data_IF_039187638348
#
_entry.id   IF_039187638348
#
_cell.length_a   1.000
_cell.length_b   1.000
_cell.length_c   1.000
_cell.angle_alpha   90.00
_cell.angle_beta   90.00
_cell.angle_gamma   90.00
#
_symmetry.space_group_name_H-M   'P 1'
#
loop_
_entity.id
_entity.type
_entity.pdbx_description
1 polymer ?
#
# COMPACT_ATOMS: atom_id res chain seq x y z
N UNK A 1 -7.20 2.77 18.78
CA UNK A 1 -6.04 3.11 17.28
C UNK A 1 -4.57 3.32 17.81
N UNK A 2 -4.27 3.62 19.26
CA UNK A 2 -2.89 3.66 19.49
C UNK A 2 -2.27 2.39 19.41
N UNK A 3 -2.25 1.56 19.89
CA UNK A 3 -1.40 -0.04 19.49
C UNK A 3 -1.48 -0.08 18.01
N UNK A 4 -2.48 0.18 16.82
CA UNK A 4 -1.99 -0.27 15.79
C UNK A 4 -1.12 1.32 14.92
N UNK A 5 -1.09 2.37 15.58
CA UNK A 5 0.01 3.00 15.44
C UNK A 5 1.61 2.09 15.62
N UNK A 6 1.60 2.13 16.90
CA UNK A 6 2.98 1.43 17.33
C UNK A 6 3.54 0.08 16.83
N UNK A 7 2.27 -0.59 16.26
CA UNK A 7 2.66 -1.95 14.94
C UNK A 7 2.97 -1.37 14.10
N UNK A 8 2.61 -0.29 13.42
CA UNK A 8 2.86 0.31 12.13
C UNK A 8 4.60 0.81 11.93
N UNK A 9 4.33 1.74 13.22
CA UNK A 9 5.53 2.01 13.49
C UNK A 9 7.09 0.91 13.54
N UNK A 10 7.03 -0.24 13.68
CA UNK A 10 7.25 -1.17 14.27
C UNK A 10 8.02 -2.24 13.28
N UNK A 11 7.01 -1.89 12.12
CA UNK A 11 6.96 -2.73 10.86
C UNK A 11 7.63 -1.84 9.60
N UNK A 12 7.31 -0.45 9.89
CA UNK A 12 8.05 0.75 8.77
C UNK A 12 9.14 0.19 8.38
N UNK A 13 10.10 -0.04 9.07
CA UNK A 13 11.52 -0.36 8.26
C UNK A 13 11.75 -1.42 7.49
N UNK A 14 10.86 -2.77 8.05
CA UNK A 14 10.93 -3.76 7.18
C UNK A 14 9.97 -3.74 5.93
N UNK A 15 8.58 -2.73 6.49
CA UNK A 15 8.19 -2.78 4.67
C UNK A 15 9.46 -2.31 3.68
N UNK A 16 9.68 -1.32 4.07
CA UNK A 16 11.21 -0.53 3.08
C UNK A 16 11.83 -1.11 3.26
N UNK A 17 12.61 -1.95 3.88
CA UNK A 17 13.59 -2.90 3.66
C UNK A 17 13.11 -4.11 2.34
N UNK A 18 11.89 -4.45 2.88
CA UNK A 18 11.50 -5.57 1.58
C UNK A 18 11.05 -4.98 0.66
N UNK A 19 11.04 -3.58 0.62
CA UNK A 19 10.49 -3.30 -0.91
C UNK A 19 11.42 -2.34 -2.16
N UNK A 20 10.74 -1.07 -1.41
CA UNK A 20 11.90 0.21 -1.89
C UNK A 20 13.18 -0.05 -2.04
N UNK A 21 13.52 -0.05 -0.98
CA UNK A 21 15.59 -0.44 -0.34
C UNK A 21 16.14 -1.56 -1.45
N UNK A 22 15.38 -2.58 -1.39
CA UNK A 22 15.85 -3.69 -1.85
C UNK A 22 15.91 -3.37 -3.47
N UNK A 23 14.85 -2.81 -4.11
CA UNK A 23 14.74 -2.49 -5.43
C UNK A 23 14.24 -0.84 -5.91
N UNK A 24 15.33 -0.35 -5.14
CA UNK A 24 15.71 0.44 -5.42
C UNK A 24 15.65 1.31 -7.19
N UNK A 25 16.51 0.29 -7.71
CA UNK A 25 16.77 0.43 -9.10
C UNK A 25 15.36 0.64 -10.11
N UNK A 26 14.35 -0.60 -9.67
CA UNK A 26 13.88 -1.50 -10.51
C UNK A 26 12.06 -1.27 -9.96
N UNK A 27 11.39 0.28 -10.08
CA UNK A 27 10.61 0.46 -9.59
C UNK A 27 9.19 -0.60 -9.61
N UNK A 28 9.38 -1.23 -10.61
CA UNK A 28 8.05 -1.96 -11.01
C UNK A 28 8.21 -3.26 -9.78
N UNK A 29 9.18 -3.49 -9.77
CA UNK A 29 10.01 -4.59 -8.71
C UNK A 29 9.38 -4.40 -7.02
N UNK A 30 10.14 -2.79 -7.18
CA UNK A 30 9.81 -2.02 -5.66
C UNK A 30 8.21 -1.96 -5.24
N UNK A 31 7.70 -1.75 -6.45
CA UNK A 31 6.30 -1.68 -5.88
C UNK A 31 5.00 -3.06 -5.90
N UNK A 32 5.73 -4.20 -6.71
CA UNK A 32 5.01 -5.31 -6.26
C UNK A 32 5.42 -5.78 -4.50
N UNK A 33 6.73 -5.52 -5.06
CA UNK A 33 7.21 -6.11 -3.29
C UNK A 33 6.43 -5.54 -2.39
N UNK A 34 6.60 -3.89 -2.34
CA UNK A 34 5.68 -2.98 -1.09
C UNK A 34 3.90 -3.40 -0.95
N UNK A 35 3.25 -4.05 -2.29
CA UNK A 35 2.10 -4.02 -2.13
C UNK A 35 1.91 -5.33 -1.30
N UNK A 36 2.43 -6.24 -1.94
CA UNK A 36 2.52 -7.90 -1.75
C UNK A 36 2.65 -7.89 -0.12
N UNK A 37 3.83 -7.14 0.20
CA UNK A 37 4.24 -7.43 1.88
C UNK A 37 3.57 -6.49 2.27
N UNK A 38 2.89 -5.02 2.40
CA UNK A 38 1.35 -5.13 3.12
C UNK A 38 0.63 -5.90 3.39
N UNK A 39 0.16 -6.59 1.79
CA UNK A 39 -1.08 -7.61 1.78
C UNK A 39 -0.92 -8.66 2.81
N UNK A 40 0.32 -9.57 2.79
CA UNK A 40 0.69 -10.28 3.69
C UNK A 40 0.49 -10.25 5.12
N UNK A 41 0.85 -8.65 5.67
CA UNK A 41 0.80 -8.31 7.02
C UNK A 41 -0.47 -8.00 7.25
N UNK A 42 -1.50 -7.76 6.13
CA UNK A 42 -2.74 -7.35 6.80
C UNK A 42 -3.52 -8.89 6.91
N UNK A 43 -3.11 -9.71 6.11
CA UNK A 43 -3.91 -11.16 6.04
C UNK A 43 -3.26 -11.91 7.29
N UNK A 44 -2.15 -11.90 8.11
CA UNK A 44 -1.55 -12.66 9.12
C UNK A 44 -1.07 -12.11 9.82
N UNK A 45 -1.18 -10.32 10.26
CA UNK A 45 -1.09 -10.16 11.89
C UNK A 45 -2.58 -9.28 12.37
N UNK A 46 -2.49 -9.95 13.15
CA UNK A 46 -3.75 -10.05 13.68
C UNK A 46 -4.42 -8.23 14.21
N UNK A 47 -3.82 -7.17 14.34
CA UNK A 47 -4.04 -5.85 14.34
C UNK A 47 -4.40 -5.69 13.14
N UNK A 48 -3.52 -5.84 12.16
CA UNK A 48 -4.24 -5.09 10.89
C UNK A 48 -4.81 -5.69 10.12
N UNK A 49 -5.29 -7.02 10.18
CA UNK A 49 -6.65 -8.18 10.13
C UNK A 49 -7.73 -7.43 10.30
N UNK A 50 -8.08 -7.02 12.05
CA UNK A 50 -8.42 -6.11 12.59
C UNK A 50 -8.75 -5.14 12.12
N UNK A 51 -8.55 -4.31 11.66
CA UNK A 51 -8.62 -2.86 11.01
C UNK A 51 -9.27 -2.76 9.83
N UNK A 52 -8.33 -3.76 8.94
CA UNK A 52 -8.94 -3.32 7.99
C UNK A 52 -10.14 -4.29 7.11
N UNK A 53 -9.95 -5.84 7.62
CA UNK A 53 -10.65 -6.70 6.86
C UNK A 53 -11.53 -6.90 7.87
N UNK A 54 -11.68 -6.60 8.98
CA UNK A 54 -12.75 -7.14 10.23
C UNK A 54 -13.57 -6.21 10.00
N UNK A 55 -13.22 -4.72 9.95
CA UNK A 55 -14.15 -3.55 10.04
C UNK A 55 -14.50 -3.48 11.39
N UNK A 56 -13.71 -4.38 12.87
CA UNK A 56 -13.98 -3.86 13.80
C UNK A 56 -14.13 -2.38 14.46
N UNK A 57 -13.35 -1.48 13.40
CA UNK A 57 -13.67 0.17 13.51
C UNK A 57 -14.83 0.47 13.28
N UNK A 58 -15.79 -0.11 12.37
CA UNK A 58 -17.59 0.31 12.37
C UNK A 58 -18.13 -0.44 13.21
N UNK A 59 -18.10 -1.65 13.73
CA UNK A 59 -18.75 -2.51 14.89
C UNK A 59 -18.85 -2.42 16.36
N UNK A 60 -16.79 -1.46 16.29
CA UNK A 60 -16.98 -1.11 18.25
C UNK A 60 -17.24 0.51 18.29
N UNK A 61 -18.40 1.04 17.02
CA UNK A 61 -18.89 2.53 17.52
C UNK A 61 -17.76 3.47 17.02
N UNK A 62 -16.61 3.57 16.46
CA UNK A 62 -15.50 4.08 16.32
C UNK A 62 -15.99 5.46 15.91
N UNK A 63 -15.54 6.82 16.66
CA UNK A 63 -16.58 7.76 16.12
C UNK A 63 -16.04 8.37 14.84
N UNK A 64 -16.27 9.54 14.25
CA UNK A 64 -15.55 10.50 12.58
C UNK A 64 -14.55 10.23 12.75
N UNK A 65 -13.97 10.70 14.24
CA UNK A 65 -12.18 10.78 14.54
C UNK A 65 -11.67 9.90 13.84
N UNK A 66 -12.13 8.53 13.91
CA UNK A 66 -10.80 7.27 13.22
C UNK A 66 -11.01 7.26 12.06
N UNK A 67 -12.12 8.11 11.14
CA UNK A 67 -11.93 7.67 9.66
C UNK A 67 -11.05 9.10 9.09
N UNK A 68 -10.88 10.26 10.30
CA UNK A 68 -9.72 11.14 9.94
C UNK A 68 -8.36 10.49 10.25
N UNK A 69 -8.69 9.92 11.29
CA UNK A 69 -7.08 9.09 11.90
C UNK A 69 -6.73 7.69 10.25
N UNK A 70 -7.60 7.17 9.94
CA UNK A 70 -7.21 6.28 8.89
C UNK A 70 -6.69 6.92 7.71
N UNK A 71 -7.43 8.13 7.86
CA UNK A 71 -6.71 8.90 6.51
C UNK A 71 -5.57 9.66 6.66
N UNK A 72 -5.44 10.07 7.83
CA UNK A 72 -4.20 10.66 8.01
C UNK A 72 -2.64 9.89 8.29
N UNK A 73 -2.98 8.38 8.51
CA UNK A 73 -2.51 7.34 8.20
C UNK A 73 -2.25 6.93 6.99
N UNK A 74 -2.73 6.89 5.85
CA UNK A 74 -2.49 6.80 4.60
C UNK A 74 -1.78 8.01 4.09
N UNK A 75 -1.94 9.23 4.47
CA UNK A 75 -1.38 10.43 4.35
C UNK A 75 0.17 9.84 4.44
N UNK A 76 0.42 9.65 5.55
CA UNK A 76 1.89 9.47 6.37
C UNK A 76 2.55 7.96 5.40
N UNK A 77 2.01 7.31 4.72
CA UNK A 77 2.29 6.24 4.48
C UNK A 77 2.65 6.96 2.86
N UNK A 78 2.22 7.60 2.19
CA UNK A 78 2.30 8.04 0.95
C UNK A 78 3.47 8.94 1.04
N UNK A 79 3.48 10.02 2.21
CA UNK A 79 4.79 10.45 2.69
C UNK A 79 5.91 9.67 2.64
N UNK A 80 5.82 8.74 3.08
CA UNK A 80 6.97 7.71 3.13
C UNK A 80 7.52 7.66 1.96
N UNK A 81 6.93 7.12 0.94
CA UNK A 81 7.33 6.47 -0.53
C UNK A 81 7.43 7.17 -1.48
N UNK A 82 6.98 8.60 -1.80
CA UNK A 82 7.07 9.80 -2.05
C UNK A 82 8.39 9.91 -2.62
N UNK A 83 9.89 10.37 -2.07
CA UNK A 83 11.19 10.59 -2.46
C UNK A 83 11.82 9.67 -3.39
N UNK A 84 11.21 7.97 -3.41
CA UNK A 84 11.36 7.01 -4.12
C UNK A 84 10.84 7.00 -6.11
N UNK A 85 9.44 7.72 -5.38
CA UNK A 85 9.36 7.95 -6.91
C UNK A 85 9.41 9.45 -7.40
N UNK A 86 9.74 10.19 -6.41
CA UNK A 86 10.77 11.45 -7.37
C UNK A 86 12.37 11.17 -7.38
N UNK A 87 12.94 9.88 -7.02
CA UNK A 87 13.90 9.63 -7.77
C UNK A 87 13.89 9.07 -8.71
N UNK A 88 12.25 7.97 -9.03
CA UNK A 88 12.59 7.64 -9.96
C UNK A 88 12.19 8.48 -11.64
N UNK A 89 11.33 9.33 -11.66
CA UNK A 89 10.60 10.52 -11.77
C UNK A 89 12.07 11.22 -12.53
N UNK A 90 13.12 11.56 -11.99
CA UNK A 90 14.31 12.67 -12.19
C UNK A 90 15.52 11.59 -12.84
N UNK A 91 15.19 9.79 -12.62
CA UNK A 91 15.92 9.23 -13.42
C UNK A 91 15.14 8.90 -14.76
N UNK A 92 13.83 9.16 -15.42
CA UNK A 92 13.31 8.93 -16.71
C UNK A 92 12.57 7.94 -16.17
N UNK A 93 12.59 7.01 -15.04
CA UNK A 93 11.97 5.61 -15.28
C UNK A 93 10.28 5.42 -15.19
N UNK A 94 9.96 6.37 -14.66
CA UNK A 94 8.24 6.54 -14.47
C UNK A 94 7.32 7.19 -15.83
N UNK A 95 6.24 7.02 -15.65
CA UNK A 95 5.19 7.76 -17.21
C UNK A 95 5.63 8.84 -16.38
N UNK A 96 4.88 9.82 -17.68
CA UNK A 96 4.31 11.40 -17.42
C UNK A 96 3.46 11.77 -16.80
N UNK A 97 3.84 11.49 -15.18
CA UNK A 97 2.78 12.01 -13.89
C UNK A 97 3.88 12.31 -12.85
N UNK A 98 2.93 13.23 -12.18
CA UNK A 98 3.56 13.81 -10.91
C UNK A 98 3.31 12.66 -10.39
N UNK A 99 4.99 13.09 -9.66
CA UNK A 99 5.74 11.64 -8.17
C UNK A 99 4.55 11.53 -7.47
N UNK A 100 4.02 12.43 -6.78
CA UNK A 100 3.16 12.08 -6.02
C UNK A 100 2.01 11.09 -6.91
N UNK A 101 1.37 11.60 -7.36
CA UNK A 101 0.03 11.05 -8.19
C UNK A 101 0.61 9.56 -7.96
N UNK A 102 1.85 9.59 -8.74
CA UNK A 102 1.70 7.94 -8.77
C UNK A 102 2.31 7.30 -7.42
N UNK A 103 2.48 7.94 -6.02
CA UNK A 103 2.39 7.51 -4.95
C UNK A 103 1.57 6.70 -4.31
N UNK A 104 0.37 8.15 -4.69
CA UNK A 104 -1.19 8.26 -4.04
C UNK A 104 -1.97 6.88 -4.82
N UNK A 105 -1.36 6.89 -6.51
CA UNK A 105 -2.21 5.25 -7.55
C UNK A 105 -1.65 4.02 -6.25
N UNK A 106 -0.55 4.01 -6.26
CA UNK A 106 0.43 2.89 -5.36
C UNK A 106 -0.84 2.69 -3.64
N UNK A 107 -0.63 3.81 -3.42
CA UNK A 107 -1.36 3.62 -1.68
C UNK A 107 -3.08 3.16 -2.37
N UNK A 108 -3.35 3.57 -3.33
CA UNK A 108 -4.64 3.47 -3.85
C UNK A 108 -5.12 1.73 -3.82
N UNK A 109 -4.44 1.34 -4.65
CA UNK A 109 -4.52 -0.17 -4.41
C UNK A 109 -4.99 -0.86 -3.65
N UNK A 110 -4.20 -0.25 -1.91
CA UNK A 110 -4.15 -1.00 -0.87
C UNK A 110 -6.06 -1.06 -0.29
N UNK A 111 -6.41 -0.26 -1.12
CA UNK A 111 -7.62 0.26 -0.65
C UNK A 111 -9.04 -0.47 -1.01
N UNK A 112 -8.74 -1.33 -1.62
CA UNK A 112 -9.67 -2.76 -2.36
C UNK A 112 -9.63 -3.54 -1.17
N UNK A 113 -8.65 -3.89 -0.37
CA UNK A 113 -8.59 -4.90 1.14
C UNK A 113 -10.57 -4.83 1.26
N UNK A 114 -11.05 -3.42 1.79
CA UNK A 114 -12.46 -3.54 2.20
C UNK A 114 -13.49 -3.85 1.93
N UNK A 115 -13.37 -4.18 0.15
CA UNK A 115 -13.83 -5.23 -0.87
C UNK A 115 -13.56 -6.63 -0.99
N UNK A 116 -12.37 -7.16 0.13
CA UNK A 116 -12.51 -8.36 0.42
C UNK A 116 -13.83 -9.18 0.77
N UNK A 117 -14.80 -8.53 1.65
CA UNK A 117 -15.70 -9.61 2.21
C UNK A 117 -17.12 -9.59 1.51
N UNK A 118 -17.02 -8.76 0.42
CA UNK A 118 -17.95 -8.74 -1.10
C UNK A 118 -17.38 -9.73 -2.49
N UNK A 119 -16.53 -10.04 -2.20
CA UNK A 119 -15.94 -10.57 -3.37
C UNK A 119 -15.87 -12.38 -2.48
N UNK A 120 -15.87 -13.49 -3.45
CA UNK A 120 -15.64 -14.65 -2.95
C UNK A 120 -14.71 -14.69 -2.34
N UNK A 121 -14.32 -15.34 -1.24
CA UNK A 121 -13.00 -15.09 -0.45
C UNK A 121 -11.80 -15.80 -1.11
N UNK A 122 -11.94 -16.70 -1.39
CA UNK A 122 -10.80 -17.51 -2.23
C UNK A 122 -10.50 -16.87 -3.47
N UNK A 123 -10.69 -16.01 -4.47
CA UNK A 123 -10.27 -15.15 -5.36
C UNK A 123 -9.61 -13.92 -4.88
N UNK A 124 -9.84 -13.33 -3.95
CA UNK A 124 -9.69 -12.15 -3.51
C UNK A 124 -7.86 -11.54 -4.14
N UNK A 125 -6.98 -12.59 -2.90
CA UNK A 125 -5.48 -12.99 -3.71
C UNK A 125 -5.23 -12.66 -4.95
N UNK A 126 -6.18 -13.64 -5.75
CA UNK A 126 -5.56 -13.91 -7.49
C UNK A 126 -5.97 -12.39 -7.80
N UNK A 127 -7.29 -11.93 -7.56
CA UNK A 127 -7.90 -10.69 -7.84
C UNK A 127 -6.72 -9.33 -7.61
N UNK A 128 -6.24 -8.92 -6.22
CA UNK A 128 -5.20 -8.10 -5.70
C UNK A 128 -4.13 -8.48 -6.44
N UNK A 129 -3.60 -9.48 -6.81
CA UNK A 129 -2.45 -9.82 -7.36
C UNK A 129 -1.92 -9.18 -9.09
N UNK A 130 -3.74 -9.36 -9.88
CA UNK A 130 -4.04 -8.87 -11.13
C UNK A 130 -3.81 -6.99 -10.88
N UNK A 131 -3.90 -6.71 -9.77
CA UNK A 131 -4.53 -5.02 -9.93
C UNK A 131 -2.60 -4.48 -9.74
N UNK A 132 -2.05 -5.45 -8.74
CA UNK A 132 -0.69 -5.31 -8.21
C UNK A 132 0.05 -4.83 -9.56
N UNK A 133 0.19 -6.50 -10.23
CA UNK A 133 0.38 -6.78 -11.30
C UNK A 133 0.70 -5.50 -12.88
N UNK A 134 -0.43 -4.87 -13.00
CA UNK A 134 -0.91 -3.99 -14.03
C UNK A 134 -0.60 -2.85 -13.24
N UNK A 135 -0.34 -2.39 -12.18
CA UNK A 135 0.16 -1.11 -11.92
C UNK A 135 1.41 -0.78 -12.10
N UNK A 136 2.11 -2.08 -11.38
CA UNK A 136 3.82 -2.02 -11.45
C UNK A 136 4.04 -2.04 -12.58
N UNK A 137 3.17 -2.82 -13.72
CA UNK A 137 3.65 -2.39 -14.93
C UNK A 137 3.62 -1.18 -16.03
N UNK A 138 2.83 -1.09 -15.92
CA UNK A 138 2.06 0.37 -16.49
C UNK A 138 2.51 1.84 -15.68
N UNK A 139 3.34 1.80 -14.49
CA UNK A 139 3.46 2.86 -13.53
C UNK A 139 4.91 3.28 -14.39
N UNK A 140 5.85 2.36 -14.82
CA UNK A 140 6.97 2.48 -15.51
C UNK A 140 7.02 2.54 -16.96
N UNK A 141 8.16 3.14 -17.70
CA UNK A 141 7.74 3.73 -19.29
C UNK A 141 8.67 2.65 -19.71
N UNK A 142 7.61 2.38 -20.68
CA UNK A 142 8.32 1.18 -21.24
C UNK A 142 9.32 1.82 -22.13
N UNK A 143 10.21 0.94 -22.28
CA UNK A 143 11.71 0.87 -23.25
C UNK A 143 11.16 0.47 -24.65
N UNK A 144 11.05 1.68 -25.63
CA UNK A 144 11.12 1.10 -27.12
C UNK A 144 12.28 0.61 -27.64
#
# INVERSE_FOLDING_TARGET
MQIYKEEREALKDSILENSFLKYRDEPDKAIRAYLRYVLNIVNNHPIWRKVFIEKEHLELKISRSSEEEIKRICRDNVETIIPFFEEWADAGLLIDKPAKILAETTQAVLSLIHFRNELENDDFPEIMDIFIDLLAENIVKKKY
#
